data_IF_346956287573
#
_entry.id   IF_346956287573
#
_cell.length_a   1.000
_cell.length_b   1.000
_cell.length_c   1.000
_cell.angle_alpha   90.00
_cell.angle_beta   90.00
_cell.angle_gamma   90.00
#
_symmetry.space_group_name_H-M   'P 1'
#
loop_
_entity.id
_entity.type
_entity.pdbx_description
1 polymer ?
#
# COMPACT_ATOMS: atom_id res chain seq x y z
N UNK A 1 -20.19 22.48 -27.76
CA UNK A 1 -18.79 22.14 -27.61
C UNK A 1 -18.87 21.53 -26.05
N UNK A 2 -19.03 19.98 -26.12
CA UNK A 2 -18.95 19.22 -24.47
C UNK A 2 -17.21 19.14 -24.16
N UNK A 3 -17.61 19.72 -22.97
CA UNK A 3 -15.64 19.78 -22.46
C UNK A 3 -15.72 18.48 -22.03
N UNK A 4 -14.84 17.78 -22.83
CA UNK A 4 -14.46 16.18 -22.30
C UNK A 4 -13.56 16.36 -21.06
N UNK A 5 -14.31 15.83 -19.59
CA UNK A 5 -13.48 15.40 -18.48
C UNK A 5 -12.71 14.94 -18.73
N UNK A 6 -11.30 15.47 -17.87
CA UNK A 6 -10.34 14.55 -17.37
C UNK A 6 -10.52 12.96 -17.69
N UNK A 7 -9.77 12.26 -18.10
CA UNK A 7 -9.99 10.70 -17.72
C UNK A 7 -10.00 10.42 -15.74
N UNK A 8 -11.02 9.85 -15.01
CA UNK A 8 -10.63 9.40 -13.82
C UNK A 8 -9.60 9.08 -12.96
N UNK A 9 -8.40 8.29 -14.19
CA UNK A 9 -7.25 8.29 -13.45
C UNK A 9 -6.48 9.49 -13.24
N UNK A 10 -6.48 10.02 -14.00
CA UNK A 10 -5.98 11.87 -13.69
C UNK A 10 -6.54 12.30 -12.61
N UNK A 11 -7.42 12.69 -12.26
CA UNK A 11 -8.24 12.97 -11.56
C UNK A 11 -7.93 12.44 -10.00
N UNK A 12 -7.93 11.12 -9.82
CA UNK A 12 -7.52 10.65 -8.91
C UNK A 12 -6.12 10.78 -8.53
N UNK A 13 -4.65 10.57 -9.37
CA UNK A 13 -3.68 11.08 -9.46
C UNK A 13 -3.65 12.32 -9.24
N UNK A 14 -4.24 13.67 -9.53
CA UNK A 14 -4.09 14.95 -9.08
C UNK A 14 -4.29 15.34 -7.54
N UNK A 15 -5.91 14.63 -7.59
CA UNK A 15 -6.44 14.42 -6.24
C UNK A 15 -5.45 13.93 -4.89
N UNK A 16 -4.62 13.01 -4.93
CA UNK A 16 -3.65 12.12 -4.22
C UNK A 16 -2.05 12.13 -3.95
N UNK A 17 -1.98 13.70 -5.04
CA UNK A 17 -0.73 13.83 -4.94
C UNK A 17 0.35 14.26 -4.16
N UNK A 18 -0.35 15.59 -3.41
CA UNK A 18 0.68 15.64 -1.84
C UNK A 18 0.52 14.69 -1.18
N UNK A 19 -0.58 14.12 -0.80
CA UNK A 19 -0.23 13.16 -0.01
C UNK A 19 0.75 11.67 -0.08
N UNK A 20 0.70 11.66 -1.78
CA UNK A 20 1.62 10.34 -2.05
C UNK A 20 2.94 11.32 -2.19
N UNK A 21 3.28 12.69 -2.19
CA UNK A 21 4.72 13.04 -2.17
C UNK A 21 5.24 13.04 -0.43
N UNK A 22 4.06 13.38 0.26
CA UNK A 22 4.44 13.33 1.78
C UNK A 22 4.82 11.94 2.31
N UNK A 23 3.95 11.14 2.14
CA UNK A 23 4.19 9.46 2.52
C UNK A 23 5.29 9.23 1.80
N UNK A 24 5.89 9.67 0.63
CA UNK A 24 7.06 8.87 -0.10
C UNK A 24 8.53 9.64 0.56
N UNK A 25 8.40 11.17 1.07
CA UNK A 25 9.08 11.90 2.17
C UNK A 25 9.48 11.20 3.18
N UNK A 26 8.57 11.11 3.84
CA UNK A 26 8.38 10.41 5.42
C UNK A 26 9.08 8.72 5.43
N UNK A 27 8.56 8.09 4.31
CA UNK A 27 9.80 6.60 4.11
C UNK A 27 11.39 7.21 4.00
N UNK A 28 11.46 7.69 3.16
CA UNK A 28 12.77 8.31 2.61
C UNK A 28 13.57 8.81 4.03
N UNK A 29 12.87 9.88 4.93
CA UNK A 29 13.75 10.26 6.28
C UNK A 29 13.48 9.20 6.91
N UNK A 30 12.59 8.41 7.63
CA UNK A 30 12.79 7.50 8.35
C UNK A 30 14.26 6.38 7.73
N UNK A 31 14.80 6.12 6.21
CA UNK A 31 15.59 5.81 5.88
C UNK A 31 15.44 3.99 5.82
N UNK A 32 13.93 3.45 5.86
CA UNK A 32 14.09 2.15 5.93
C UNK A 32 14.70 1.49 5.10
N UNK A 33 15.14 1.60 3.74
CA UNK A 33 15.92 1.11 3.17
C UNK A 33 17.86 1.19 3.68
N UNK A 34 18.34 1.83 4.55
CA UNK A 34 19.43 2.18 4.97
C UNK A 34 20.23 0.69 5.67
N UNK A 35 19.27 -0.41 6.10
CA UNK A 35 19.97 -1.35 6.37
C UNK A 35 18.63 -2.56 6.57
N UNK A 36 19.17 -3.61 6.53
CA UNK A 36 17.97 -4.97 7.07
C UNK A 36 17.56 -5.06 7.74
N UNK A 37 18.03 -4.44 8.93
CA UNK A 37 17.03 -3.89 10.15
C UNK A 37 15.96 -3.12 10.39
N UNK A 38 16.37 -2.32 9.22
CA UNK A 38 15.20 -1.24 9.09
C UNK A 38 14.71 -1.19 8.02
N UNK A 39 14.62 -2.05 7.05
CA UNK A 39 14.18 -3.05 5.97
C UNK A 39 12.59 -4.36 6.85
N UNK A 40 12.98 -4.32 7.94
CA UNK A 40 12.24 -5.04 8.78
C UNK A 40 10.83 -4.41 8.83
N UNK A 41 11.44 -2.52 9.06
CA UNK A 41 9.98 -1.99 9.60
C UNK A 41 9.24 -1.70 8.10
N UNK A 42 9.96 -1.74 7.07
CA UNK A 42 8.94 -1.81 5.87
C UNK A 42 8.67 -2.91 5.74
N UNK A 43 8.68 -3.88 5.51
CA UNK A 43 7.94 -5.21 5.39
C UNK A 43 7.14 -5.12 6.38
N UNK A 44 6.71 -4.82 7.69
CA UNK A 44 5.73 -5.51 8.59
C UNK A 44 4.82 -3.74 7.98
N UNK A 45 5.02 -2.53 7.62
CA UNK A 45 4.06 -1.43 6.58
C UNK A 45 3.46 -2.11 5.78
N UNK A 46 4.33 -2.65 4.77
CA UNK A 46 3.70 -3.75 3.71
C UNK A 46 2.41 -4.18 3.99
N UNK A 47 3.01 -5.45 5.29
CA UNK A 47 1.89 -6.27 5.99
C UNK A 47 0.61 -5.42 6.18
N UNK A 48 0.98 -4.50 6.86
CA UNK A 48 -0.45 -4.08 7.01
C UNK A 48 -1.01 -3.54 5.99
N UNK A 49 -0.85 -2.72 5.28
CA UNK A 49 -1.02 -2.29 4.43
C UNK A 49 -2.12 -3.14 3.12
N UNK A 50 -0.97 -4.29 2.77
CA UNK A 50 -1.84 -5.79 1.87
C UNK A 50 -2.99 -6.21 2.65
N UNK A 51 -2.38 -6.70 4.40
CA UNK A 51 -3.88 -7.19 5.18
C UNK A 51 -5.00 -6.19 5.12
N UNK A 52 -5.02 -4.87 4.94
CA UNK A 52 -6.23 -4.31 5.06
C UNK A 52 -6.73 -4.00 3.41
N UNK A 53 -6.39 -4.04 2.52
CA UNK A 53 -6.79 -4.56 1.06
C UNK A 53 -6.99 -5.63 0.61
N UNK A 54 -6.80 -6.67 1.01
CA UNK A 54 -6.81 -8.01 1.14
C UNK A 54 -8.15 -8.50 0.07
N UNK A 55 -9.30 -8.35 1.05
CA UNK A 55 -10.69 -8.42 0.68
C UNK A 55 -10.80 -8.04 -0.69
N UNK A 56 -10.34 -6.84 -0.89
CA UNK A 56 -10.96 -6.33 -1.99
C UNK A 56 -10.20 -6.66 -3.33
N UNK A 57 -8.99 -7.52 -3.55
CA UNK A 57 -8.83 -8.34 -4.70
C UNK A 57 -9.25 -9.31 -5.52
N UNK A 58 -10.38 -10.08 -4.04
CA UNK A 58 -11.67 -10.75 -4.51
C UNK A 58 -12.73 -10.18 -4.34
N UNK A 59 -13.19 -8.82 -4.36
CA UNK A 59 -14.52 -8.34 -4.20
C UNK A 59 -14.91 -8.81 -5.54
N UNK A 60 -16.17 -9.44 -5.68
CA UNK A 60 -16.82 -10.00 -7.05
C UNK A 60 -17.09 -8.86 -7.76
N UNK A 61 -17.59 -7.56 -7.39
CA UNK A 61 -17.85 -6.41 -8.29
C UNK A 61 -16.44 -6.07 -9.25
N UNK A 62 -15.71 -5.82 -8.40
CA UNK A 62 -14.14 -5.49 -8.55
C UNK A 62 -13.70 -6.52 -9.79
N UNK A 63 -13.76 -7.24 -9.03
CA UNK A 63 -13.13 -8.43 -10.65
C UNK A 63 -13.87 -8.46 -11.64
N UNK A 64 -15.33 -8.23 -11.53
CA UNK A 64 -15.99 -8.01 -13.00
C UNK A 64 -15.29 -6.90 -13.52
N UNK A 65 -15.41 -5.90 -13.16
CA UNK A 65 -14.66 -4.54 -13.73
C UNK A 65 -13.26 -4.71 -14.35
N UNK A 66 -12.34 -5.51 -12.93
CA UNK A 66 -10.79 -5.67 -13.80
C UNK A 66 -10.31 -6.85 -13.47
N UNK A 67 -10.65 -7.76 -14.74
CA UNK A 67 -10.44 -9.49 -14.94
C UNK A 67 -9.10 -9.98 -14.08
N UNK A 68 -8.64 -9.37 -13.87
CA UNK A 68 -7.13 -10.06 -13.72
C UNK A 68 -6.60 -9.05 -11.95
N UNK A 69 -7.58 -8.63 -11.72
CA UNK A 69 -7.63 -7.93 -10.27
C UNK A 69 -6.89 -9.11 -9.55
N UNK A 70 -7.49 -10.53 -9.02
CA UNK A 70 -6.99 -11.27 -7.96
C UNK A 70 -5.58 -11.76 -8.32
N UNK A 71 -4.74 -11.75 -9.43
CA UNK A 71 -3.69 -11.71 -9.73
C UNK A 71 -2.54 -11.09 -8.78
N UNK A 72 -2.79 -9.70 -8.75
CA UNK A 72 -2.36 -8.01 -8.37
C UNK A 72 -1.80 -8.40 -7.09
N UNK A 73 -3.16 -9.19 -6.35
CA UNK A 73 -2.69 -9.10 -4.54
C UNK A 73 -1.38 -10.19 -4.18
N UNK A 74 -0.37 -9.27 -3.42
CA UNK A 74 0.60 -9.43 -2.97
C UNK A 74 0.55 -9.62 -1.73
N UNK A 75 -0.50 -9.72 -0.99
CA UNK A 75 -0.86 -10.04 0.54
C UNK A 75 0.07 -11.77 0.82
N UNK A 76 -0.15 -12.73 0.23
CA UNK A 76 0.95 -13.56 0.11
C UNK A 76 2.32 -13.99 -0.18
N UNK A 77 2.99 -12.79 -0.90
CA UNK A 77 4.43 -12.61 -0.90
C UNK A 77 4.53 -11.78 0.09
N UNK A 78 3.99 -11.10 0.97
CA UNK A 78 4.42 -10.01 1.92
C UNK A 78 4.16 -10.97 2.85
N UNK A 79 3.77 -11.88 3.20
CA UNK A 79 3.17 -12.89 4.91
C UNK A 79 4.73 -14.01 4.28
N UNK A 80 5.05 -14.20 3.20
CA UNK A 80 5.94 -15.03 3.04
C UNK A 80 7.57 -14.21 3.17
N UNK A 81 7.65 -12.92 2.93
CA UNK A 81 8.73 -11.93 3.57
C UNK A 81 8.90 -11.88 5.15
N UNK A 82 7.65 -11.47 5.56
CA UNK A 82 7.50 -11.52 7.33
C UNK A 82 7.90 -12.87 7.94
N UNK A 83 7.64 -14.06 7.05
CA UNK A 83 8.25 -15.34 7.61
C UNK A 83 10.29 -15.53 7.21
N UNK A 84 10.32 -15.12 6.13
CA UNK A 84 11.89 -15.01 5.52
C UNK A 84 12.95 -14.12 6.60
N UNK A 85 12.23 -13.57 7.10
CA UNK A 85 13.04 -12.61 8.24
C UNK A 85 12.69 -12.56 9.05
N UNK A 86 11.66 -13.53 9.85
CA UNK A 86 11.47 -14.29 10.93
C UNK A 86 10.72 -12.61 11.60
N UNK A 87 9.75 -11.94 11.52
CA UNK A 87 9.04 -11.47 11.85
C UNK A 87 7.69 -11.40 12.37
N UNK A 88 7.40 -10.69 13.87
CA UNK A 88 6.10 -10.99 14.57
C UNK A 88 5.20 -10.00 13.89
N UNK A 89 3.90 -11.27 13.82
CA UNK A 89 3.10 -10.28 13.73
C UNK A 89 2.24 -8.84 14.01
N UNK A 90 3.03 -7.58 13.11
CA UNK A 90 2.45 -6.12 14.06
C UNK A 90 1.25 -6.21 14.80
N UNK A 91 1.13 -5.53 16.17
CA UNK A 91 0.41 -5.53 16.49
C UNK A 91 -0.08 -4.48 16.33
N UNK A 92 -1.66 -4.00 15.71
CA UNK A 92 -2.60 -3.36 15.23
C UNK A 92 -2.47 -2.17 15.57
N UNK A 93 -2.18 -1.82 16.68
CA UNK A 93 -1.20 -0.72 17.48
C UNK A 93 -0.27 0.88 16.18
N UNK A 94 -0.04 0.05 15.08
CA UNK A 94 0.55 1.34 14.07
C UNK A 94 -0.46 2.43 14.54
N UNK A 95 -0.13 3.04 14.95
CA UNK A 95 -0.59 4.42 15.30
C UNK A 95 0.18 5.09 14.50
N UNK A 96 0.22 5.00 13.34
CA UNK A 96 0.93 6.16 12.41
C UNK A 96 -0.07 7.41 12.78
N UNK A 97 -0.11 7.68 13.95
CA UNK A 97 -0.39 9.31 14.20
C UNK A 97 -0.01 10.09 12.84
N UNK A 98 -0.03 10.08 11.57
CA UNK A 98 -0.07 10.89 10.62
C UNK A 98 -0.79 12.35 11.09
N UNK A 99 -0.37 13.19 12.23
CA UNK A 99 -0.52 14.41 12.74
C UNK A 99 -0.14 15.30 11.13
N UNK A 100 -1.63 15.46 10.72
CA UNK A 100 -2.00 16.49 9.41
C UNK A 100 -1.45 18.22 10.08
#
# INVERSE_FOLDING_TARGET
MTKTSAPLSLYLKEATHTFHEDLDKSIMAHGLFASADKYKNFVQLQYLFHRDINDLYNHAQLVEIIPDLASRNRFAQVCQDMRDLDLPLPNTTVAFCVEF
#
